data_IF_674182566675
#
_entry.id   IF_674182566675
#
_cell.length_a   1.000
_cell.length_b   1.000
_cell.length_c   1.000
_cell.angle_alpha   90.00
_cell.angle_beta   90.00
_cell.angle_gamma   90.00
#
_symmetry.space_group_name_H-M   'P 1'
#
loop_
_entity.id
_entity.type
_entity.pdbx_description
1 polymer ?
#
# COMPACT_ATOMS: atom_id res chain seq x y z
N UNK A 1 -19.57 -12.86 11.34
CA UNK A 1 -19.64 -11.65 11.86
C UNK A 1 -21.48 -10.94 12.50
N UNK A 2 -20.97 -10.50 13.51
CA UNK A 2 -22.63 -9.65 14.12
C UNK A 2 -23.15 -8.73 12.73
N UNK A 3 -23.94 -8.92 12.32
CA UNK A 3 -24.57 -7.35 11.14
C UNK A 3 -24.56 -6.10 12.08
N UNK A 4 -24.34 -5.96 13.39
CA UNK A 4 -23.97 -4.50 14.11
C UNK A 4 -22.59 -4.30 14.01
N UNK A 5 -21.75 -5.44 14.34
CA UNK A 5 -20.09 -5.12 14.17
C UNK A 5 -19.76 -4.59 12.65
N UNK A 6 -20.01 -5.49 11.90
CA UNK A 6 -20.02 -4.93 10.51
C UNK A 6 -20.39 -3.17 10.34
N UNK A 7 -21.95 -3.11 10.37
CA UNK A 7 -22.74 -1.28 10.74
C UNK A 7 -21.85 -0.31 10.84
N UNK A 8 -20.79 -1.08 12.08
CA UNK A 8 -20.22 0.04 13.23
C UNK A 8 -18.76 0.34 12.07
N UNK A 9 -18.33 -0.71 11.83
CA UNK A 9 -17.20 -0.68 10.56
C UNK A 9 -17.37 0.21 9.54
N UNK A 10 -18.14 0.02 8.99
CA UNK A 10 -18.57 0.85 7.88
C UNK A 10 -18.98 2.51 7.87
N UNK A 11 -19.77 2.86 8.69
CA UNK A 11 -19.95 3.62 9.21
C UNK A 11 -18.87 4.71 9.63
N UNK A 12 -17.66 3.89 10.26
CA UNK A 12 -16.64 4.56 11.32
C UNK A 12 -15.49 4.91 9.85
N UNK A 13 -15.48 4.06 8.99
CA UNK A 13 -14.56 3.70 7.74
C UNK A 13 -15.30 4.79 7.25
N UNK A 14 -16.62 5.19 6.56
CA UNK A 14 -16.94 6.09 5.42
C UNK A 14 -16.98 7.44 6.18
N UNK A 15 -16.79 7.77 7.51
CA UNK A 15 -16.41 8.86 8.06
C UNK A 15 -14.98 9.60 7.76
N UNK A 16 -14.24 8.43 7.96
CA UNK A 16 -12.86 9.01 8.11
C UNK A 16 -12.19 8.82 6.41
N UNK A 17 -12.73 8.44 5.48
CA UNK A 17 -12.70 8.56 4.18
C UNK A 17 -13.24 9.65 3.67
N UNK A 18 -14.19 10.17 4.47
CA UNK A 18 -15.11 11.48 4.35
C UNK A 18 -13.93 12.74 4.46
N UNK A 19 -13.46 12.33 5.71
CA UNK A 19 -12.61 13.56 6.20
C UNK A 19 -11.19 13.49 5.18
N UNK A 20 -10.50 12.44 4.97
CA UNK A 20 -9.42 12.25 4.11
C UNK A 20 -9.40 12.94 2.89
N UNK A 21 -10.49 12.61 1.92
CA UNK A 21 -11.07 12.91 0.97
C UNK A 21 -11.35 15.03 1.05
N UNK A 22 -11.38 15.59 2.14
CA UNK A 22 -11.78 16.51 2.52
C UNK A 22 -10.34 17.07 2.52
N UNK A 23 -8.98 16.68 2.86
CA UNK A 23 -8.14 17.11 2.94
C UNK A 23 -7.07 16.66 2.09
N UNK A 24 -7.52 15.79 1.41
CA UNK A 24 -6.90 15.25 -0.12
C UNK A 24 -6.23 16.87 -1.17
N UNK A 25 -8.23 17.54 -1.35
CA UNK A 25 -8.32 18.59 -1.81
C UNK A 25 -7.24 19.62 -1.39
N UNK A 26 -7.08 19.65 -0.07
CA UNK A 26 -6.08 21.27 0.68
C UNK A 26 -5.02 20.83 0.62
N UNK A 27 -4.56 19.02 0.46
CA UNK A 27 -3.00 19.22 0.44
C UNK A 27 -2.77 19.23 -0.96
N UNK A 28 -3.53 18.76 -2.23
CA UNK A 28 -3.16 19.47 -3.59
C UNK A 28 -2.83 20.98 -3.66
N UNK A 29 -3.44 22.03 -3.20
CA UNK A 29 -4.01 22.78 -2.71
C UNK A 29 -2.84 23.37 -1.86
N UNK A 30 -1.62 23.15 -1.80
CA UNK A 30 -0.60 23.43 -0.94
C UNK A 30 -1.05 23.66 0.37
N UNK A 31 -2.19 23.50 1.23
CA UNK A 31 -2.71 24.09 2.33
C UNK A 31 -2.55 22.76 3.52
N UNK A 32 -1.55 22.86 3.92
CA UNK A 32 -1.36 21.93 5.15
C UNK A 32 -0.40 22.46 6.13
N UNK A 33 -0.61 23.53 6.80
CA UNK A 33 0.30 23.98 8.24
C UNK A 33 0.23 22.87 8.99
N UNK A 34 1.05 22.91 10.32
CA UNK A 34 0.53 22.43 11.57
C UNK A 34 -0.38 21.55 11.88
N UNK A 35 -1.13 22.26 11.89
CA UNK A 35 -2.29 21.77 12.01
C UNK A 35 -3.36 21.01 11.45
N UNK A 36 -3.35 20.76 10.03
CA UNK A 36 -3.98 19.86 8.81
C UNK A 36 -2.88 19.42 9.12
N UNK A 37 -1.65 18.89 8.87
CA UNK A 37 -0.68 18.10 8.89
C UNK A 37 -0.49 17.09 10.29
N UNK A 38 -0.75 17.22 11.41
CA UNK A 38 -1.31 16.86 12.52
C UNK A 38 -2.99 15.92 12.77
N UNK A 39 -4.04 16.33 12.02
CA UNK A 39 -5.22 16.26 11.65
C UNK A 39 -5.43 15.05 10.41
N UNK A 40 -4.45 15.03 9.46
CA UNK A 40 -4.23 14.23 8.18
C UNK A 40 -3.65 12.73 8.89
N UNK A 41 -2.68 12.82 9.69
CA UNK A 41 -1.49 12.06 10.15
C UNK A 41 -3.01 11.04 11.01
N UNK A 42 -3.52 11.87 12.50
CA UNK A 42 -4.68 11.46 13.21
C UNK A 42 -5.85 10.97 12.08
N UNK A 43 -6.27 11.43 10.99
CA UNK A 43 -6.80 10.21 10.32
C UNK A 43 -6.65 8.96 9.38
N UNK A 44 -5.54 8.80 8.84
CA UNK A 44 -4.55 7.91 8.66
C UNK A 44 -4.43 6.86 9.68
N UNK A 45 -4.27 7.10 10.85
CA UNK A 45 -3.80 6.49 12.10
C UNK A 45 -4.96 5.72 12.29
N UNK A 46 -6.23 6.58 12.23
CA UNK A 46 -7.26 6.25 12.93
C UNK A 46 -7.83 4.54 11.79
N UNK A 47 -7.74 4.81 10.51
CA UNK A 47 -8.06 4.02 9.42
C UNK A 47 -6.84 2.23 9.61
N UNK A 48 -5.98 3.04 9.81
CA UNK A 48 -4.97 1.98 10.58
C UNK A 48 -5.42 0.75 11.47
N UNK A 49 -5.83 1.25 12.48
CA UNK A 49 -6.23 1.00 13.46
C UNK A 49 -7.26 0.27 13.73
N UNK A 50 -8.56 1.44 12.49
CA UNK A 50 -10.11 0.10 12.07
C UNK A 50 -9.62 -0.94 11.33
N UNK A 51 -8.77 -0.87 10.33
CA UNK A 51 -8.49 -2.47 9.37
C UNK A 51 -7.87 -3.04 9.78
N UNK A 52 -7.02 -2.87 10.89
CA UNK A 52 -6.21 -4.00 11.83
C UNK A 52 -7.12 -4.43 12.91
N UNK A 53 -8.48 -3.44 13.53
CA UNK A 53 -9.22 -4.30 14.40
C UNK A 53 -9.78 -5.19 13.83
N UNK A 54 -10.39 -5.12 12.42
CA UNK A 54 -11.34 -5.50 12.10
C UNK A 54 -10.52 -6.99 10.60
N UNK A 55 -9.66 -7.52 11.02
CA UNK A 55 -8.34 -7.76 10.10
C UNK A 55 -7.97 -7.75 9.16
N UNK A 56 -8.22 -6.56 8.03
CA UNK A 56 -8.27 -6.11 6.96
C UNK A 56 -6.71 -5.46 7.63
N UNK A 57 -5.97 -6.37 7.44
CA UNK A 57 -4.25 -6.35 7.75
C UNK A 57 -4.00 -6.06 6.45
N UNK A 58 -3.92 -6.18 5.16
CA UNK A 58 -3.52 -5.32 3.89
C UNK A 58 -3.34 -3.58 3.75
N UNK A 59 -4.91 -3.38 4.51
CA UNK A 59 -5.68 -2.02 4.28
C UNK A 59 -4.38 -1.15 4.91
N UNK A 60 -4.69 -1.78 6.39
CA UNK A 60 -4.14 -1.44 8.04
C UNK A 60 -2.54 -1.29 7.71
N UNK A 61 -1.98 -2.28 6.94
CA UNK A 61 -0.40 -1.77 6.57
C UNK A 61 -0.05 -0.20 5.63
N UNK A 62 -0.36 -0.44 4.12
CA UNK A 62 -0.85 0.21 3.70
C UNK A 62 -0.88 1.88 4.57
N UNK A 63 -2.17 1.79 5.20
CA UNK A 63 -2.67 3.32 5.88
C UNK A 63 -0.81 3.74 7.16
N UNK A 64 -0.80 2.64 7.65
CA UNK A 64 0.69 2.64 8.62
C UNK A 64 1.82 3.19 7.77
N UNK A 65 1.68 2.64 6.89
CA UNK A 65 2.99 2.79 5.68
C UNK A 65 2.58 4.40 5.77
N UNK A 66 1.57 4.69 4.63
CA UNK A 66 1.21 6.35 4.36
C UNK A 66 1.60 7.59 5.47
N UNK A 67 0.82 7.01 7.00
CA UNK A 67 1.24 7.53 8.12
C UNK A 67 2.56 8.06 8.20
N UNK A 68 3.71 6.63 8.19
CA UNK A 68 5.05 6.95 8.27
C UNK A 68 5.65 7.67 7.57
N UNK A 69 5.43 7.76 6.15
CA UNK A 69 5.99 8.56 5.18
C UNK A 69 5.26 9.95 4.92
N UNK A 70 4.48 10.15 4.98
CA UNK A 70 3.94 11.52 5.30
C UNK A 70 4.39 11.98 7.11
N UNK A 71 4.61 11.42 7.58
CA UNK A 71 5.26 12.00 8.85
C UNK A 71 6.69 12.35 8.76
N UNK A 72 7.59 12.15 7.97
CA UNK A 72 8.85 11.96 7.42
C UNK A 72 8.66 13.40 6.48
N UNK A 73 7.47 13.14 5.89
CA UNK A 73 7.76 14.29 4.24
C UNK A 73 7.27 15.67 5.03
N UNK A 74 6.21 15.22 6.19
CA UNK A 74 6.19 16.78 6.82
C UNK A 74 7.38 17.26 7.90
N UNK A 75 7.78 16.31 8.39
CA UNK A 75 9.04 17.14 9.29
C UNK A 75 10.15 17.51 8.56
N UNK A 76 10.25 16.88 6.71
CA UNK A 76 11.28 17.51 6.25
C UNK A 76 11.16 18.37 5.62
N UNK A 77 9.83 19.06 6.03
CA UNK A 77 9.51 20.53 5.09
C UNK A 77 9.81 20.24 3.39
N UNK A 78 9.79 18.91 2.70
CA UNK A 78 9.80 18.88 1.82
C UNK A 78 8.83 18.76 0.33
N UNK A 79 8.29 19.87 -0.42
CA UNK A 79 7.24 19.73 -0.76
C UNK A 79 7.33 18.50 -1.82
N UNK A 80 8.03 18.08 -2.44
CA UNK A 80 7.98 17.00 -3.10
C UNK A 80 7.86 15.49 -2.86
N UNK A 81 8.55 15.45 -1.58
CA UNK A 81 8.02 14.10 -0.34
C UNK A 81 6.92 14.73 -0.23
N UNK A 82 6.23 15.50 -0.05
CA UNK A 82 4.59 15.61 0.67
C UNK A 82 3.81 15.09 -0.46
N UNK A 83 4.15 15.55 -2.22
CA UNK A 83 3.53 15.24 -3.21
C UNK A 83 3.54 13.80 -3.41
N UNK A 84 4.90 13.29 -3.56
CA UNK A 84 5.08 11.82 -3.65
C UNK A 84 3.69 11.11 -2.79
N UNK A 85 3.64 11.29 -1.81
CA UNK A 85 2.51 10.37 -0.79
C UNK A 85 1.37 10.53 -0.87
N UNK A 86 1.11 11.65 -2.07
CA UNK A 86 -0.37 11.63 -2.81
C UNK A 86 -1.60 10.33 -3.37
N UNK A 87 -0.44 10.08 -4.00
CA UNK A 87 -0.77 8.98 -4.74
C UNK A 87 -0.55 7.77 -3.77
N UNK A 88 0.34 7.55 -2.62
CA UNK A 88 -0.49 6.35 -1.52
C UNK A 88 -1.21 6.71 -1.14
N UNK A 89 -1.98 7.53 -0.54
CA UNK A 89 -3.34 8.42 0.16
C UNK A 89 -4.40 7.83 -0.89
N UNK A 90 -4.65 8.46 -2.23
CA UNK A 90 -5.50 8.14 -3.69
C UNK A 90 -5.35 6.57 -3.27
N UNK A 91 -4.47 5.52 -3.27
CA UNK A 91 -4.07 4.01 -3.60
C UNK A 91 -5.25 3.45 -1.97
N UNK A 92 -4.73 4.25 -1.06
CA UNK A 92 -5.33 3.72 0.68
C UNK A 92 -6.44 3.97 0.40
N UNK A 93 -7.16 5.07 -0.04
CA UNK A 93 -8.51 5.53 -0.31
C UNK A 93 -9.23 4.60 -0.89
N UNK A 94 -8.61 4.51 -2.20
CA UNK A 94 -9.37 3.15 -3.38
C UNK A 94 -9.75 1.98 -2.63
N UNK A 95 -8.45 1.60 -1.70
CA UNK A 95 -8.76 -0.03 -1.11
C UNK A 95 -9.67 -0.23 -0.09
N UNK A 96 -9.89 0.83 0.91
CA UNK A 96 -10.94 1.62 1.98
C UNK A 96 -12.32 1.51 0.70
N UNK A 97 -12.57 1.97 -0.09
CA UNK A 97 -13.93 1.98 -0.58
C UNK A 97 -13.90 0.54 -1.75
N UNK A 98 -12.95 -0.15 -1.82
CA UNK A 98 -13.62 -1.74 -2.41
C UNK A 98 -13.81 -2.31 -1.18
N UNK A 99 -13.48 -2.29 0.50
CA UNK A 99 -13.88 -2.86 1.34
C UNK A 99 -16.00 -2.38 1.67
N UNK A 100 -15.31 -1.19 1.45
CA UNK A 100 -16.97 -0.52 1.73
C UNK A 100 -18.02 -1.07 0.31
N UNK A 101 -17.58 -1.54 -0.65
CA UNK A 101 -18.24 -1.66 -1.97
C UNK A 101 -18.72 -3.23 -1.49
N UNK A 102 -17.53 -3.91 -1.46
CA UNK A 102 -18.20 -5.65 -1.37
C UNK A 102 -17.65 -6.08 0.15
N UNK A 103 -18.01 -5.92 1.26
CA UNK A 103 -17.41 -6.48 2.50
C UNK A 103 -17.63 -7.64 2.34
N UNK A 104 -18.90 -8.71 1.74
CA UNK A 104 -18.41 -10.01 1.92
C UNK A 104 -17.49 -10.54 0.90
N UNK A 105 -17.49 -10.34 0.06
CA UNK A 105 -16.01 -10.42 -0.80
C UNK A 105 -15.12 -10.50 -0.26
N UNK A 106 -14.70 -9.64 0.19
CA UNK A 106 -13.09 -9.43 0.95
C UNK A 106 -13.26 -9.75 2.32
N UNK A 107 -14.21 -9.89 3.48
CA UNK A 107 -14.47 -10.92 4.45
C UNK A 107 -14.52 -12.14 4.35
N UNK A 108 -14.75 -13.00 2.83
CA UNK A 108 -14.58 -14.00 2.27
C UNK A 108 -13.24 -14.39 1.98
N UNK A 109 -12.25 -13.33 1.31
CA UNK A 109 -10.76 -13.47 0.63
C UNK A 109 -10.11 -13.69 2.17
N UNK A 110 -10.72 -12.57 3.02
CA UNK A 110 -9.70 -13.07 4.50
C UNK A 110 -9.95 -14.28 5.35
N UNK A 111 -11.37 -15.03 5.30
CA UNK A 111 -11.89 -16.05 5.87
C UNK A 111 -11.13 -17.38 5.45
N UNK A 112 -10.75 -17.38 3.57
CA UNK A 112 -9.98 -18.53 2.75
C UNK A 112 -8.66 -17.88 2.31
N UNK A 113 -8.03 -18.27 2.95
CA UNK A 113 -6.50 -18.40 2.57
C UNK A 113 -6.40 -18.97 0.96
N UNK A 114 -7.35 -19.43 0.58
CA UNK A 114 -8.07 -20.42 -0.71
C UNK A 114 -8.62 -19.49 -1.37
N UNK A 115 -8.79 -18.67 -2.16
CA UNK A 115 -9.74 -17.46 -3.09
C UNK A 115 -8.92 -18.37 -4.31
N UNK A 116 -9.18 -19.27 -5.15
CA UNK A 116 -8.35 -19.45 -6.82
C UNK A 116 -8.75 -18.07 -7.16
N UNK A 117 -8.39 -17.52 -7.98
CA UNK A 117 -8.28 -16.37 -8.69
C UNK A 117 -9.34 -16.28 -9.56
N UNK A 118 -10.61 -15.37 -9.46
CA UNK A 118 -11.11 -15.21 -10.59
C UNK A 118 -10.33 -13.99 -12.08
N UNK A 119 -8.68 -14.30 -11.94
CA UNK A 119 -8.37 -13.18 -12.73
C UNK A 119 -8.15 -13.78 -14.44
N UNK A 120 -8.97 -13.85 -15.07
CA UNK A 120 -9.05 -13.64 -16.43
C UNK A 120 -7.45 -13.13 -17.11
N UNK A 121 -6.80 -11.57 -16.50
CA UNK A 121 -6.03 -11.05 -16.82
C UNK A 121 -4.93 -11.08 -16.01
N UNK A 122 -4.63 -12.44 -15.12
CA UNK A 122 -3.59 -12.92 -14.57
C UNK A 122 -3.20 -14.58 -15.03
N UNK A 123 -3.89 -15.03 -15.71
CA UNK A 123 -3.27 -16.52 -16.30
C UNK A 123 -2.75 -16.47 -17.32
N UNK A 124 -2.28 -15.18 -17.69
CA UNK A 124 -0.63 -15.17 -18.82
C UNK A 124 0.31 -14.78 -17.72
N UNK A 125 0.30 -14.51 -16.64
CA UNK A 125 1.32 -13.92 -16.20
C UNK A 125 1.92 -14.79 -15.04
N UNK A 126 0.73 -16.21 -14.89
CA UNK A 126 1.45 -17.56 -14.43
C UNK A 126 2.92 -18.00 -14.30
N UNK A 127 3.18 -18.93 -13.64
CA UNK A 127 4.97 -19.09 -13.73
C UNK A 127 5.59 -17.97 -13.86
N UNK A 128 5.50 -16.90 -13.99
CA UNK A 128 6.40 -15.61 -14.01
C UNK A 128 7.36 -15.68 -13.65
N UNK A 129 8.40 -15.05 -13.23
CA UNK A 129 9.54 -14.70 -12.39
C UNK A 129 9.77 -13.27 -11.79
N UNK A 130 9.69 -12.56 -11.42
CA UNK A 130 10.21 -10.86 -11.09
C UNK A 130 10.99 -10.76 -10.13
N UNK A 131 12.01 -9.63 -10.62
CA UNK A 131 12.37 -8.94 -9.02
C UNK A 131 12.01 -8.23 -8.77
N UNK A 132 11.86 -7.77 -7.53
CA UNK A 132 11.16 -6.51 -6.50
C UNK A 132 12.40 -5.93 -5.92
N UNK A 133 12.81 -4.92 -5.97
CA UNK A 133 14.02 -3.76 -5.50
C UNK A 133 13.42 -2.85 -4.70
N UNK A 134 13.69 -2.55 -3.58
CA UNK A 134 12.85 -1.45 -2.70
C UNK A 134 13.78 -1.75 -1.49
N UNK A 135 13.91 -0.24 -0.63
CA UNK A 135 14.99 -0.34 0.45
C UNK A 135 13.97 -0.14 1.49
N UNK A 136 12.46 0.14 1.40
CA UNK A 136 11.34 0.60 1.89
C UNK A 136 10.58 -1.19 2.34
N UNK A 137 11.50 -1.90 3.73
CA UNK A 137 11.09 -3.18 3.89
C UNK A 137 9.12 -2.97 3.88
N UNK A 138 8.52 -2.50 3.93
CA UNK A 138 7.25 -2.28 4.16
C UNK A 138 6.66 -2.27 2.31
N UNK A 139 7.39 -1.29 1.82
CA UNK A 139 7.14 -1.63 0.48
C UNK A 139 7.59 -2.80 -0.18
N UNK A 140 8.68 -3.28 0.02
CA UNK A 140 8.90 -4.59 -0.54
C UNK A 140 7.99 -5.69 -0.45
N UNK A 141 7.84 -5.64 1.47
CA UNK A 141 6.77 -6.70 1.42
C UNK A 141 5.24 -6.51 1.06
N UNK A 142 4.71 -5.17 0.93
CA UNK A 142 3.38 -5.02 0.00
C UNK A 142 3.48 -5.30 -1.26
N UNK A 143 4.25 -5.32 -2.37
CA UNK A 143 5.06 -5.40 -3.75
C UNK A 143 4.59 -6.83 -3.76
N UNK A 144 5.59 -7.40 -3.00
CA UNK A 144 5.63 -8.98 -3.03
C UNK A 144 4.50 -9.77 -2.95
N UNK A 145 3.12 -9.49 -1.39
CA UNK A 145 2.51 -9.91 -1.85
C UNK A 145 1.28 -9.83 -2.45
N UNK A 146 1.29 -8.77 -3.25
CA UNK A 146 0.69 -7.97 -4.43
C UNK A 146 0.88 -9.10 -5.99
N UNK A 147 1.83 -9.66 -6.13
CA UNK A 147 2.33 -10.84 -6.96
C UNK A 147 2.39 -12.17 -6.55
N UNK A 148 2.58 -12.56 -5.45
CA UNK A 148 2.37 -13.99 -4.89
C UNK A 148 0.98 -14.70 -4.96
N UNK A 149 -0.16 -14.36 -4.57
CA UNK A 149 -1.45 -14.37 -4.84
C UNK A 149 -1.77 -14.64 -6.32
N UNK A 150 -0.85 -14.49 -7.31
CA UNK A 150 -1.30 -14.62 -8.45
C UNK A 150 -0.11 -15.77 -9.39
N UNK A 151 0.51 -16.71 -8.09
CA UNK A 151 1.08 -17.94 -8.64
C UNK A 151 2.34 -17.38 -9.57
N UNK A 152 3.06 -16.01 -9.16
CA UNK A 152 3.78 -15.25 -9.85
C UNK A 152 5.34 -15.78 -8.52
N UNK A 153 6.52 -16.16 -9.22
CA UNK A 153 7.66 -16.52 -8.30
C UNK A 153 8.04 -15.18 -8.04
N UNK A 154 8.05 -14.40 -6.71
CA UNK A 154 8.62 -12.95 -6.51
C UNK A 154 10.27 -13.53 -5.79
N UNK A 155 11.07 -12.59 -6.77
CA UNK A 155 12.84 -12.63 -5.79
C UNK A 155 12.74 -10.90 -5.26
N UNK A 156 12.95 -10.39 -3.68
CA UNK A 156 12.29 -9.74 -3.23
C UNK A 156 13.90 -9.11 -2.69
N UNK A 157 14.45 -7.85 -3.38
CA UNK A 157 15.66 -7.23 -3.07
C UNK A 157 15.48 -6.23 -1.88
N UNK A 158 16.47 -5.86 -1.30
CA UNK A 158 16.95 -4.48 -0.52
C UNK A 158 17.48 -3.69 -0.94
N UNK A 159 18.38 -3.59 -1.79
CA UNK A 159 19.42 -2.76 -2.58
C UNK A 159 19.62 -2.89 -3.92
N UNK A 160 20.20 -2.14 -4.68
CA UNK A 160 20.31 -2.28 -6.17
C UNK A 160 21.76 -3.95 -6.42
N UNK A 161 22.34 -3.87 -5.39
CA UNK A 161 23.49 -4.49 -5.62
C UNK A 161 22.92 -6.10 -5.97
N UNK A 162 21.37 -6.21 -4.51
CA UNK A 162 21.26 -7.35 -4.43
C UNK A 162 20.00 -7.76 -5.45
N UNK A 163 19.78 -6.92 -5.94
CA UNK A 163 18.57 -7.13 -6.87
C UNK A 163 19.39 -7.54 -8.23
N UNK A 164 20.52 -6.88 -8.67
CA UNK A 164 21.39 -7.41 -9.95
C UNK A 164 21.80 -8.85 -9.37
N UNK A 165 22.17 -9.18 -8.45
CA UNK A 165 22.71 -10.71 -7.99
C UNK A 165 21.79 -11.71 -8.49
N UNK A 166 20.05 -10.81 -8.05
CA UNK A 166 18.64 -11.86 -8.14
C UNK A 166 18.68 -11.92 -9.66
N UNK A 167 19.22 -10.87 -10.69
CA UNK A 167 18.33 -10.48 -11.62
C UNK A 167 19.47 -12.08 -12.14
N UNK A 168 20.78 -11.76 -12.38
CA UNK A 168 21.62 -12.67 -12.93
C UNK A 168 21.41 -13.56 -12.80
N UNK A 169 21.18 -14.15 -10.80
CA UNK A 169 21.33 -15.90 -11.25
C UNK A 169 19.45 -16.30 -11.30
N UNK A 170 18.65 -15.68 -11.79
CA UNK A 170 17.29 -16.05 -11.66
C UNK A 170 16.61 -15.83 -12.92
N UNK A 171 17.49 -14.87 -13.76
CA UNK A 171 16.97 -14.26 -15.37
C UNK A 171 15.35 -14.03 -15.28
N UNK A 172 14.76 -13.19 -14.41
CA UNK A 172 13.25 -12.85 -14.70
C UNK A 172 12.99 -12.27 -15.79
N UNK A 173 11.33 -12.10 -15.53
CA UNK A 173 10.85 -11.59 -16.79
C UNK A 173 10.76 -10.21 -17.08
N UNK A 174 10.43 -9.81 -15.49
CA UNK A 174 10.19 -8.41 -15.20
C UNK A 174 11.18 -8.19 -13.97
N UNK A 175 11.64 -6.63 -13.65
CA UNK A 175 12.10 -6.29 -12.81
C UNK A 175 11.19 -5.02 -12.40
N UNK A 176 11.06 -4.77 -10.76
CA UNK A 176 10.84 -3.62 -10.64
C UNK A 176 11.60 -2.89 -9.76
N UNK A 177 12.00 -1.69 -9.69
CA UNK A 177 13.09 -1.16 -9.67
C UNK A 177 12.94 0.21 -8.59
N UNK A 178 12.81 0.53 -7.49
CA UNK A 178 13.33 1.86 -6.54
C UNK A 178 14.42 2.45 -7.19
N UNK A 179 14.34 3.26 -7.17
CA UNK A 179 15.36 4.73 -8.18
C UNK A 179 16.56 4.37 -6.59
N UNK A 180 16.05 5.29 -5.81
CA UNK A 180 16.56 5.86 -4.69
C UNK A 180 17.56 4.76 -3.42
N UNK A 181 17.69 3.54 -3.90
CA UNK A 181 18.42 2.85 -3.33
C UNK A 181 19.86 2.95 -2.79
N UNK A 182 20.14 2.38 -1.83
CA UNK A 182 21.40 2.35 -1.03
C UNK A 182 22.28 1.40 -1.83
N UNK A 183 23.20 1.58 -1.58
CA UNK A 183 24.86 0.70 -2.70
C UNK A 183 25.12 0.94 -3.92
N UNK A 184 23.55 0.70 -4.97
CA UNK A 184 23.40 0.78 -6.17
C UNK A 184 22.37 1.28 -6.60
N UNK A 185 22.09 2.84 -7.64
CA UNK A 185 20.37 3.14 -7.51
C UNK A 185 19.88 2.47 -8.61
N UNK A 186 18.54 2.00 -8.65
CA UNK A 186 18.04 1.48 -9.68
C UNK A 186 17.99 1.78 -10.97
N UNK A 187 18.60 2.73 -11.29
CA UNK A 187 18.81 3.19 -12.82
C UNK A 187 20.63 2.32 -13.35
N UNK A 188 21.19 2.00 -12.52
CA UNK A 188 22.71 1.54 -12.44
C UNK A 188 22.44 -0.35 -12.34
N UNK A 189 21.02 -0.29 -11.79
CA UNK A 189 20.77 -2.49 -11.78
C UNK A 189 20.53 -2.59 -13.77
#
# INVERSE_FOLDING_TARGET
>A
MDKSIKDKFMQQMTSYLKELHGLERQMLAGKYDDIRQSYILSVIHKIAGLCLTFEFKEEGNIARYVEMRLDKAFKSNKQHEIKSCEILIVNLVKSCEEILQDWEGYANHLRHEEVKPKDEKFESLKGLRIVVADDDPVIRTLMVRKFEDKNIQVEAAKNGKEALDKVLATNPQFIILDENMPEMNGSDV
#
